data_IF_074433338186
#
_entry.id   IF_074433338186
#
_cell.length_a   1.000
_cell.length_b   1.000
_cell.length_c   1.000
_cell.angle_alpha   90.00
_cell.angle_beta   90.00
_cell.angle_gamma   90.00
#
_symmetry.space_group_name_H-M   'P 1'
#
loop_
_entity.id
_entity.type
_entity.pdbx_description
1 polymer ?
#
# COMPACT_ATOMS: atom_id res chain seq x y z
N UNK A 1 -19.94 5.64 2.78
CA UNK A 1 -20.90 5.90 1.68
C UNK A 1 -21.14 7.82 1.83
N UNK A 2 -21.26 8.19 2.61
CA UNK A 2 -21.25 9.21 2.65
C UNK A 2 -20.09 10.55 2.48
N UNK A 3 -18.88 9.52 3.08
CA UNK A 3 -17.71 10.41 3.13
C UNK A 3 -17.12 10.59 1.72
N UNK A 4 -17.34 9.42 1.38
CA UNK A 4 -16.37 9.11 -0.37
C UNK A 4 -17.33 10.05 -1.17
N UNK A 5 -18.86 9.96 -1.33
CA UNK A 5 -19.69 10.61 -1.99
C UNK A 5 -19.49 12.12 -2.40
N UNK A 6 -19.08 12.82 -0.83
CA UNK A 6 -18.74 14.29 -0.36
C UNK A 6 -17.51 14.26 -0.55
N UNK A 7 -16.59 13.75 -1.30
CA UNK A 7 -14.84 13.56 -1.07
C UNK A 7 -14.80 14.07 -2.66
N UNK A 8 -15.71 12.79 -3.26
CA UNK A 8 -16.07 12.78 -4.89
C UNK A 8 -16.69 14.10 -5.51
N UNK A 9 -17.64 14.49 -5.22
CA UNK A 9 -18.35 16.06 -5.06
C UNK A 9 -16.70 17.20 -4.86
N UNK A 10 -16.18 17.36 -3.89
CA UNK A 10 -15.23 18.41 -3.85
C UNK A 10 -14.40 18.12 -4.45
N UNK A 11 -13.71 16.70 -5.24
CA UNK A 11 -12.74 16.88 -5.68
C UNK A 11 -12.60 16.38 -6.96
N UNK A 12 -14.00 16.93 -7.80
CA UNK A 12 -14.06 16.25 -9.01
C UNK A 12 -13.71 15.10 -9.81
N UNK A 13 -13.31 14.02 -8.95
CA UNK A 13 -12.88 12.27 -8.89
C UNK A 13 -13.41 11.43 -8.78
N UNK A 14 -13.37 10.45 -9.35
CA UNK A 14 -13.20 9.31 -8.62
C UNK A 14 -12.63 8.67 -7.43
N UNK A 15 -12.97 8.31 -6.34
CA UNK A 15 -12.09 7.65 -5.57
C UNK A 15 -12.33 6.40 -5.35
N UNK A 16 -11.09 5.81 -5.35
CA UNK A 16 -10.98 4.15 -5.84
C UNK A 16 -10.20 3.38 -4.89
N UNK A 17 -9.77 4.29 -3.88
CA UNK A 17 -8.89 3.34 -2.79
C UNK A 17 -8.64 4.39 -1.72
N UNK A 18 -8.34 3.58 -0.64
CA UNK A 18 -8.81 3.24 0.74
C UNK A 18 -7.44 3.20 1.19
N UNK A 19 -6.72 4.44 2.43
CA UNK A 19 -5.99 4.19 3.17
C UNK A 19 -6.31 4.32 4.42
N UNK A 20 -5.69 3.43 5.53
CA UNK A 20 -7.08 3.32 6.66
C UNK A 20 -6.11 4.22 7.36
N UNK A 21 -6.43 5.22 8.44
CA UNK A 21 -6.15 5.94 9.26
C UNK A 21 -5.02 4.44 10.61
N UNK A 22 -3.77 5.47 10.69
CA UNK A 22 -3.02 4.29 11.74
C UNK A 22 -3.13 2.40 11.11
N UNK A 23 -2.84 2.44 10.28
CA UNK A 23 -2.78 1.45 9.05
C UNK A 23 -3.69 -0.03 9.53
N UNK A 24 -5.09 0.49 10.36
CA UNK A 24 -6.15 -0.06 11.29
C UNK A 24 -6.94 -0.39 10.39
N UNK A 25 -7.62 -1.77 10.19
CA UNK A 25 -8.38 -2.09 9.43
C UNK A 25 -9.43 -3.40 9.80
N UNK A 26 -10.72 -3.09 9.91
CA UNK A 26 -11.53 -4.23 10.45
C UNK A 26 -12.23 -5.25 9.03
N UNK A 27 -13.07 -6.66 9.66
CA UNK A 27 -13.70 -7.20 8.62
C UNK A 27 -14.72 -6.10 7.96
N UNK A 28 -15.80 -5.52 9.19
CA UNK A 28 -16.16 -4.68 8.73
C UNK A 28 -16.15 -3.47 7.95
N UNK A 29 -14.73 -2.92 7.87
CA UNK A 29 -14.37 -1.82 6.82
C UNK A 29 -14.13 -2.47 5.63
N UNK A 30 -13.66 -3.30 5.62
CA UNK A 30 -13.78 -4.30 4.47
C UNK A 30 -14.62 -4.62 3.69
N UNK A 31 -15.86 -5.49 4.34
CA UNK A 31 -16.82 -5.12 3.37
C UNK A 31 -17.58 -3.94 2.69
N UNK A 32 -17.65 -2.38 3.94
CA UNK A 32 -17.82 -1.62 3.13
C UNK A 32 -16.86 -1.36 1.79
N UNK A 33 -15.85 -1.46 2.03
CA UNK A 33 -14.77 -1.26 0.88
C UNK A 33 -15.25 -1.76 0.13
N UNK A 34 -15.75 -3.40 -0.22
CA UNK A 34 -16.17 -4.01 -1.26
C UNK A 34 -17.45 -3.51 -1.95
N UNK A 35 -18.07 -3.29 -1.06
CA UNK A 35 -19.76 -2.64 -1.50
C UNK A 35 -19.82 -1.23 -2.38
N UNK A 36 -17.66 -0.64 -1.99
CA UNK A 36 -17.94 0.94 -2.83
C UNK A 36 -17.16 0.72 -3.75
N UNK A 37 -16.72 -0.26 -4.27
CA UNK A 37 -16.08 -0.81 -4.99
C UNK A 37 -14.45 -0.31 -5.08
N UNK A 38 -14.28 -0.32 -4.04
CA UNK A 38 -12.61 0.72 -3.43
C UNK A 38 -11.62 -0.32 -3.30
N UNK A 39 -10.45 -0.44 -3.28
CA UNK A 39 -9.12 -0.57 -3.29
C UNK A 39 -8.75 -0.32 -1.72
N UNK A 40 -7.42 -1.27 -1.50
CA UNK A 40 -6.57 -0.69 -0.43
C UNK A 40 -5.68 -0.96 -0.38
N UNK A 41 -4.90 0.58 0.21
CA UNK A 41 -3.78 0.53 0.47
C UNK A 41 -2.92 0.67 1.90
N UNK A 42 -1.70 -0.12 2.46
CA UNK A 42 -1.45 0.42 3.46
C UNK A 42 -0.42 -0.70 3.78
N UNK A 43 -0.39 -1.22 5.51
CA UNK A 43 0.42 -2.13 6.21
C UNK A 43 -0.88 -3.23 6.14
N UNK A 44 -0.93 -4.44 5.45
CA UNK A 44 -1.59 -5.39 5.58
C UNK A 44 -1.39 -6.80 6.85
N UNK A 45 -2.38 -6.22 7.03
CA UNK A 45 -2.33 -6.56 8.28
C UNK A 45 -3.22 -8.78 7.87
N UNK A 46 -3.14 -9.82 8.73
CA UNK A 46 -3.46 -10.83 8.23
C UNK A 46 -4.98 -11.70 8.81
N UNK A 47 -5.22 -10.83 9.88
CA UNK A 47 -6.49 -11.39 10.55
C UNK A 47 -7.98 -10.58 9.83
N UNK A 48 -7.65 -9.68 9.54
CA UNK A 48 -8.90 -8.69 9.18
C UNK A 48 -10.12 -8.83 7.72
N UNK A 49 -9.40 -10.42 7.01
CA UNK A 49 -10.08 -10.77 6.28
C UNK A 49 -10.72 -12.17 6.23
N UNK A 50 -11.78 -12.02 5.24
CA UNK A 50 -13.05 -13.70 5.28
C UNK A 50 -11.91 -14.68 4.78
N UNK A 51 -12.38 -15.80 5.50
CA UNK A 51 -11.34 -17.22 5.03
C UNK A 51 -12.09 -17.37 4.11
N UNK A 52 -11.70 -17.71 2.67
CA UNK A 52 -12.08 -17.94 1.54
C UNK A 52 -11.01 -18.84 0.89
N UNK A 53 -11.04 -19.39 -0.17
CA UNK A 53 -9.67 -19.97 -1.05
C UNK A 53 -8.71 -18.81 -1.70
N UNK A 54 -9.36 -17.63 -2.07
CA UNK A 54 -8.44 -16.42 -2.46
C UNK A 54 -7.10 -16.06 -1.23
N UNK A 55 -8.11 -15.89 -0.06
CA UNK A 55 -7.46 -15.52 1.22
C UNK A 55 -6.68 -16.63 1.76
N UNK A 56 -5.99 -17.70 1.33
CA UNK A 56 -5.57 -19.31 1.66
C UNK A 56 -4.22 -19.14 0.55
N UNK A 57 -4.84 -18.94 -0.55
CA UNK A 57 -3.61 -18.38 -1.72
C UNK A 57 -2.76 -17.29 -1.40
N UNK A 58 -3.61 -16.32 -0.89
CA UNK A 58 -2.87 -14.51 -0.26
C UNK A 58 -1.64 -14.72 0.52
N UNK A 59 -2.22 -15.44 1.42
CA UNK A 59 -1.71 -15.60 2.66
C UNK A 59 -0.50 -16.81 2.18
N UNK A 60 -0.55 -18.24 1.91
CA UNK A 60 0.53 -18.77 1.88
C UNK A 60 1.48 -17.46 0.64
N UNK A 61 1.30 -17.40 -0.20
CA UNK A 61 2.46 -16.58 -1.30
C UNK A 61 3.20 -15.28 -0.02
N UNK A 62 2.56 -14.62 0.48
CA UNK A 62 3.05 -13.53 1.22
C UNK A 62 3.63 -14.37 2.51
N UNK A 63 3.28 -15.16 3.28
CA UNK A 63 4.01 -16.34 4.33
C UNK A 63 5.68 -16.79 3.80
N UNK A 64 5.34 -17.33 2.38
CA UNK A 64 6.36 -17.76 1.72
C UNK A 64 7.69 -16.79 1.23
N UNK A 65 6.83 -15.52 0.54
CA UNK A 65 7.63 -14.57 0.37
C UNK A 65 8.50 -13.86 2.09
N UNK A 66 7.87 -13.78 2.39
CA UNK A 66 8.35 -13.54 4.12
C UNK A 66 9.16 -14.10 4.53
N UNK A 67 9.29 -15.62 4.68
CA UNK A 67 10.31 -16.42 5.06
C UNK A 67 11.29 -16.16 3.92
N UNK A 68 11.12 -16.25 3.12
CA UNK A 68 12.56 -16.56 1.72
C UNK A 68 13.25 -14.86 1.90
N UNK A 69 12.38 -13.67 1.28
CA UNK A 69 12.99 -12.48 1.06
C UNK A 69 12.85 -11.39 2.82
N UNK A 70 12.20 -12.13 3.33
CA UNK A 70 12.34 -11.22 4.87
C UNK A 70 11.81 -10.06 4.50
N UNK A 71 10.88 -9.60 3.77
CA UNK A 71 10.14 -8.58 3.12
C UNK A 71 8.30 -8.80 3.27
N UNK A 72 7.94 -7.74 3.34
CA UNK A 72 6.39 -7.78 2.42
C UNK A 72 6.25 -8.76 1.16
N UNK A 73 5.04 -9.16 1.11
CA UNK A 73 5.26 -9.54 -0.48
C UNK A 73 4.78 -8.49 -1.17
N UNK A 74 5.64 -8.01 -2.39
CA UNK A 74 5.02 -6.19 -3.02
C UNK A 74 3.90 -6.48 -3.78
N UNK A 75 3.39 -7.48 -4.89
CA UNK A 75 2.23 -7.76 -5.67
C UNK A 75 0.68 -6.93 -4.81
N UNK A 76 0.28 -6.67 -6.06
CA UNK A 76 -0.91 -6.41 -5.76
C UNK A 76 -1.96 -7.91 -5.34
N UNK A 77 -2.38 -7.46 -4.30
CA UNK A 77 -3.47 -8.74 -4.18
C UNK A 77 -4.90 -9.27 -4.43
N UNK A 78 -5.52 -9.95 -4.71
CA UNK A 78 -6.38 -10.12 -5.33
C UNK A 78 -7.65 -10.92 -4.22
N UNK A 79 -8.41 -10.13 -3.65
CA UNK A 79 -9.82 -11.16 -3.02
C UNK A 79 -10.59 -11.17 -3.41
N UNK A 80 -10.59 -10.67 -4.91
CA UNK A 80 -11.98 -10.93 -5.53
C UNK A 80 -12.66 -9.27 -5.65
N UNK A 81 -13.02 -9.09 -4.59
CA UNK A 81 -14.37 -7.31 -4.89
C UNK A 81 -13.41 -6.69 -4.63
N UNK A 82 -12.45 -6.85 -3.99
CA UNK A 82 -11.28 -5.43 -3.78
C UNK A 82 -9.62 -6.40 -4.00
N UNK A 83 -8.88 -4.94 -4.31
CA UNK A 83 -7.01 -5.73 -4.23
C UNK A 83 -6.67 -4.85 -3.11
N UNK A 84 -5.88 -5.28 -2.81
CA UNK A 84 -4.85 -4.79 -2.06
C UNK A 84 -3.23 -4.35 -1.66
N UNK A 85 -2.85 -3.31 -2.02
CA UNK A 85 -1.45 -3.35 -2.01
C UNK A 85 -0.31 -2.51 -1.04
N UNK A 86 0.57 -3.54 -0.72
CA UNK A 86 0.97 -3.64 0.25
C UNK A 86 2.09 -1.66 0.71
N UNK A 87 2.02 -1.45 1.73
CA UNK A 87 2.60 -0.13 1.58
C UNK A 87 4.19 -0.21 2.71
N UNK A 88 5.11 0.60 2.24
CA UNK A 88 6.36 0.62 3.70
C UNK A 88 6.76 1.68 3.85
N UNK A 89 6.96 1.15 5.26
CA UNK A 89 7.17 2.31 6.57
C UNK A 89 8.61 3.22 6.23
N UNK A 90 8.54 4.50 6.59
CA UNK A 90 10.22 5.41 6.44
C UNK A 90 10.67 4.45 7.59
N UNK A 91 11.63 3.66 7.47
CA UNK A 91 12.60 3.50 8.83
C UNK A 91 13.89 3.81 8.54
N UNK A 92 14.42 2.43 7.47
CA UNK A 92 15.53 2.20 7.00
C UNK A 92 15.90 2.45 5.76
N UNK A 93 17.03 3.23 5.27
CA UNK A 93 17.23 3.58 3.89
C UNK A 93 17.82 2.40 2.86
N UNK A 94 18.23 1.05 3.99
CA UNK A 94 19.23 0.03 2.53
C UNK A 94 18.01 -0.68 2.41
N UNK A 95 17.09 -0.95 3.62
CA UNK A 95 16.00 -1.70 3.83
C UNK A 95 14.86 -1.04 2.37
N UNK A 96 14.90 -0.15 2.60
CA UNK A 96 13.52 0.35 1.39
C UNK A 96 13.93 0.73 0.03
N UNK A 97 15.63 0.97 -0.21
CA UNK A 97 16.48 0.40 -1.59
C UNK A 97 16.07 -1.03 -1.75
N UNK A 98 16.23 -1.72 -0.86
CA UNK A 98 16.12 -3.51 -1.16
C UNK A 98 14.70 -3.60 -1.50
N UNK A 99 13.89 -3.11 -0.31
CA UNK A 99 12.28 -3.13 -1.11
C UNK A 99 11.88 -2.79 -2.51
N UNK A 100 12.28 -1.85 -2.82
CA UNK A 100 12.50 -1.04 -4.40
C UNK A 100 12.63 -2.16 -5.29
N UNK A 101 14.12 -2.34 -4.99
CA UNK A 101 14.46 -3.45 -6.02
C UNK A 101 13.63 -4.50 -5.91
N UNK A 102 13.37 -4.91 -5.44
CA UNK A 102 12.49 -6.20 -5.28
C UNK A 102 11.17 -5.78 -6.15
N UNK A 103 10.21 -4.56 -5.79
CA UNK A 103 9.73 -4.38 -6.63
C UNK A 103 9.66 -4.17 -7.85
N UNK A 104 11.24 -3.56 -8.35
CA UNK A 104 11.39 -3.18 -9.79
C UNK A 104 11.71 -4.26 -10.64
N UNK A 105 12.16 -5.40 -9.84
CA UNK A 105 12.02 -6.79 -10.98
C UNK A 105 11.27 -7.12 -11.06
N UNK A 106 10.50 -7.19 -10.19
CA UNK A 106 9.15 -7.84 -10.34
C UNK A 106 8.13 -6.97 -10.73
N UNK A 107 8.55 -5.89 -11.62
CA UNK A 107 7.43 -4.97 -12.20
C UNK A 107 5.79 -4.41 -11.44
N UNK A 108 6.19 -4.45 -10.19
CA UNK A 108 5.23 -4.06 -9.36
C UNK A 108 5.51 -2.74 -8.66
N UNK A 109 4.20 -1.90 -8.26
CA UNK A 109 4.15 -1.02 -7.77
C UNK A 109 4.82 -0.80 -6.60
N UNK A 110 5.68 0.24 -5.94
CA UNK A 110 6.54 0.53 -5.00
C UNK A 110 5.75 1.76 -3.92
N UNK A 111 5.14 1.64 -2.72
CA UNK A 111 4.14 2.15 -2.35
C UNK A 111 4.94 2.96 -1.08
N UNK A 112 5.16 4.00 -0.41
CA UNK A 112 5.72 4.00 0.85
C UNK A 112 4.92 5.09 1.36
N UNK A 113 4.84 4.58 3.08
CA UNK A 113 3.71 5.66 3.51
C UNK A 113 4.21 6.25 4.59
N UNK A 114 3.82 7.23 5.19
CA UNK A 114 4.22 7.92 6.36
C UNK A 114 3.31 9.20 7.06
N UNK A 115 3.44 9.29 7.90
CA UNK A 115 2.70 10.15 8.99
C UNK A 115 2.78 12.11 8.92
N UNK A 116 1.91 12.55 8.61
CA UNK A 116 2.27 14.09 8.40
C UNK A 116 3.21 14.34 9.59
N UNK A 117 3.06 14.08 10.89
CA UNK A 117 3.12 14.39 11.97
C UNK A 117 5.04 14.13 11.89
N UNK A 118 4.80 12.78 11.62
CA UNK A 118 6.10 11.97 11.43
C UNK A 118 7.24 12.91 10.77
N UNK A 119 6.38 13.73 9.80
CA UNK A 119 7.50 14.36 8.65
C UNK A 119 7.60 15.93 9.15
N UNK A 120 6.37 16.30 10.04
CA UNK A 120 6.59 17.97 10.79
C UNK A 120 7.66 18.03 11.87
N UNK A 121 7.91 16.43 12.56
CA UNK A 121 8.54 16.63 13.81
C UNK A 121 9.88 15.97 13.48
N UNK A 122 10.42 15.05 12.67
CA UNK A 122 11.64 14.27 12.27
C UNK A 122 12.11 14.94 10.83
N UNK A 123 13.12 15.52 11.54
CA UNK A 123 14.03 15.51 9.95
C UNK A 123 14.78 14.43 9.50
N UNK A 124 14.84 13.43 10.40
CA UNK A 124 15.49 11.99 9.43
C UNK A 124 14.81 11.62 8.62
N UNK A 125 13.57 11.62 8.85
CA UNK A 125 12.23 10.94 8.57
C UNK A 125 12.30 12.22 7.11
N UNK A 126 12.32 12.81 7.24
CA UNK A 126 12.28 14.57 5.58
C UNK A 126 13.14 13.91 4.73
N UNK A 127 14.59 13.66 5.90
CA UNK A 127 15.87 13.50 4.81
C UNK A 127 16.17 12.47 3.97
N UNK A 128 15.57 11.21 4.71
CA UNK A 128 15.01 9.79 4.42
C UNK A 128 13.99 10.02 3.06
N UNK A 129 13.15 10.57 3.49
CA UNK A 129 11.81 10.13 1.81
C UNK A 129 13.05 10.88 0.49
N UNK A 130 13.46 12.45 0.81
CA UNK A 130 14.42 13.13 0.17
C UNK A 130 15.53 12.12 -0.82
N UNK A 131 15.90 11.05 -0.09
CA UNK A 131 17.53 10.18 -0.89
C UNK A 131 16.57 9.14 -1.20
N UNK A 132 15.69 8.82 -0.84
CA UNK A 132 14.88 7.81 -1.50
C UNK A 132 13.53 8.27 -2.79
N UNK A 133 13.56 9.43 -2.46
CA UNK A 133 12.75 10.17 -4.01
C UNK A 133 13.61 10.29 -4.94
N UNK A 134 14.82 10.88 -4.96
CA UNK A 134 15.94 11.28 -5.81
C UNK A 134 16.24 10.08 -6.13
N UNK A 135 16.66 9.01 -5.86
CA UNK A 135 17.24 7.48 -6.08
C UNK A 135 16.43 6.75 -7.09
N UNK A 136 14.99 6.98 -6.51
CA UNK A 136 14.05 5.99 -7.58
C UNK A 136 13.95 6.56 -8.20
N UNK A 137 14.13 8.02 -8.63
CA UNK A 137 13.89 8.87 -10.23
C UNK A 137 14.92 8.84 -10.89
N UNK A 138 16.36 8.90 -10.03
CA UNK A 138 17.64 8.77 -11.06
C UNK A 138 17.68 7.17 -11.89
N UNK A 139 16.77 6.25 -11.24
CA UNK A 139 16.63 4.91 -11.59
C UNK A 139 15.69 4.68 -12.06
N UNK A 140 15.07 5.45 -12.60
CA UNK A 140 13.99 5.57 -13.82
C UNK A 140 12.22 5.33 -13.70
N UNK A 141 12.49 5.45 -12.25
CA UNK A 141 10.91 5.35 -11.67
C UNK A 141 9.64 6.11 -11.84
N UNK A 142 8.37 5.83 -12.84
CA UNK A 142 7.95 6.96 -12.61
C UNK A 142 6.92 7.19 -11.25
N UNK A 143 6.31 8.42 -11.45
CA UNK A 143 5.57 8.93 -9.98
C UNK A 143 4.05 8.47 -10.45
N UNK A 144 3.51 8.07 -10.16
CA UNK A 144 1.75 8.14 -10.40
C UNK A 144 0.87 8.35 -9.26
N UNK A 145 -0.43 8.44 -9.77
CA UNK A 145 -1.44 8.50 -8.36
C UNK A 145 -1.61 7.02 -7.78
N UNK A 146 -1.96 7.12 -6.90
CA UNK A 146 -2.14 5.37 -5.75
C UNK A 146 -3.37 4.87 -6.68
N UNK A 147 -4.25 5.54 -7.07
CA UNK A 147 -5.05 4.77 -7.84
C UNK A 147 -4.60 4.01 -9.37
N UNK A 148 -3.64 4.56 -9.84
CA UNK A 148 -3.33 3.93 -11.13
C UNK A 148 -2.92 2.59 -10.70
N UNK A 149 -1.83 2.68 -9.60
CA UNK A 149 -1.23 1.12 -9.41
C UNK A 149 -2.06 0.33 -9.28
N UNK A 150 -3.69 -0.02 -8.92
CA UNK A 150 -4.95 -1.01 -9.42
C UNK A 150 -4.94 -1.46 -10.54
N UNK A 151 -4.76 -0.74 -11.56
CA UNK A 151 -5.21 -0.93 -13.01
C UNK A 151 -4.44 -2.44 -13.66
#
# INVERSE_FOLDING_TARGET
>A
PKGKKHLEKLLGMNISVFVAPNNSIDKKAISVLENLQMHYSGIIGIRDRRINLRYIHNFIIRWGFRIIKKVQYPGIMNYGKHKELNAYTIDNYERLIYEYHICKERKVPFVIYTHYWQLNKDEKAKKLIKQIYNYVIEDGAEIVPLSECFK
#
